data_IF_111133288882
#
_entry.id   IF_111133288882
#
_cell.length_a   1.000
_cell.length_b   1.000
_cell.length_c   1.000
_cell.angle_alpha   90.00
_cell.angle_beta   90.00
_cell.angle_gamma   90.00
#
_symmetry.space_group_name_H-M   'P 1'
#
loop_
_entity.id
_entity.type
_entity.pdbx_description
1 polymer ?
#
# COMPACT_ATOMS: atom_id res chain seq x y z
N UNK A 1 -10.98 -12.72 -18.36
CA UNK A 1 -10.02 -11.64 -17.51
C UNK A 1 -9.46 -10.35 -17.91
N UNK A 2 -10.25 -8.97 -17.57
CA UNK A 2 -9.73 -7.50 -18.18
C UNK A 2 -9.35 -7.49 -16.93
N UNK A 3 -8.02 -6.86 -16.90
CA UNK A 3 -7.25 -5.90 -16.34
C UNK A 3 -8.03 -4.45 -16.48
N UNK A 4 -8.28 -3.77 -15.63
CA UNK A 4 -8.63 -2.27 -15.95
C UNK A 4 -7.37 -1.68 -16.10
N UNK A 5 -6.46 -1.45 -17.38
CA UNK A 5 -5.47 -0.52 -17.41
C UNK A 5 -6.08 0.86 -17.56
N UNK A 6 -6.25 1.52 -16.16
CA UNK A 6 -6.28 3.17 -15.92
C UNK A 6 -5.33 3.85 -17.30
N UNK A 7 -5.69 3.68 -18.10
CA UNK A 7 -4.56 4.87 -18.81
C UNK A 7 -4.66 6.33 -18.06
N UNK A 8 -3.99 7.08 -17.20
CA UNK A 8 -3.77 7.63 -16.90
C UNK A 8 -2.71 8.70 -17.66
N UNK A 9 -3.08 9.79 -18.70
CA UNK A 9 -2.54 10.46 -19.48
C UNK A 9 -1.32 10.78 -19.33
N UNK A 10 0.25 10.34 -19.67
CA UNK A 10 1.16 11.15 -19.79
C UNK A 10 1.33 12.05 -19.89
N UNK A 11 1.69 13.37 -18.70
CA UNK A 11 2.27 14.84 -18.64
C UNK A 11 3.67 14.20 -18.81
N UNK A 12 4.67 14.70 -19.42
CA UNK A 12 6.29 14.77 -19.56
C UNK A 12 6.84 15.80 -18.39
N UNK A 13 7.32 15.39 -17.59
CA UNK A 13 7.65 16.15 -16.36
C UNK A 13 9.46 15.72 -16.76
N UNK A 14 9.88 17.32 -16.91
CA UNK A 14 11.45 17.27 -16.83
C UNK A 14 12.07 17.27 -15.48
N UNK A 15 12.93 16.44 -14.97
CA UNK A 15 13.72 16.21 -13.53
C UNK A 15 13.76 15.06 -13.42
N UNK A 16 14.32 14.00 -12.13
CA UNK A 16 14.23 12.90 -12.58
C UNK A 16 12.75 12.29 -11.13
N UNK A 17 12.11 12.27 -12.37
CA UNK A 17 10.54 12.14 -11.64
C UNK A 17 10.32 10.61 -12.08
N UNK A 18 11.04 10.25 -10.58
CA UNK A 18 10.51 8.45 -10.24
C UNK A 18 9.24 8.40 -10.24
N UNK A 19 8.62 7.92 -10.68
CA UNK A 19 7.02 7.20 -10.48
C UNK A 19 6.90 6.36 -9.77
N UNK A 20 5.20 6.20 -9.23
CA UNK A 20 5.25 5.07 -8.15
C UNK A 20 4.73 4.02 -9.20
N UNK A 21 4.80 3.01 -8.66
CA UNK A 21 4.60 1.90 -9.54
C UNK A 21 3.05 1.43 -9.23
N UNK A 22 2.12 0.87 -10.49
CA UNK A 22 1.03 0.65 -10.60
C UNK A 22 -0.07 0.03 -9.47
N UNK A 23 -1.15 0.44 -9.16
CA UNK A 23 -1.75 -0.14 -8.02
C UNK A 23 -1.68 -1.88 -7.92
N UNK A 24 -1.50 -2.93 -7.18
CA UNK A 24 -2.53 -3.88 -7.19
C UNK A 24 -3.49 -3.79 -6.43
N UNK A 25 -4.79 -4.06 -7.44
CA UNK A 25 -5.89 -3.72 -7.09
C UNK A 25 -7.27 -4.67 -7.93
N UNK A 26 -7.92 -5.26 -7.51
CA UNK A 26 -9.02 -5.81 -8.49
C UNK A 26 -10.54 -5.41 -7.93
N UNK A 27 -11.67 -5.80 -8.63
CA UNK A 27 -13.24 -5.35 -8.12
C UNK A 27 -13.61 -5.71 -6.67
N UNK A 28 -13.05 -6.59 -6.33
CA UNK A 28 -12.69 -7.24 -5.11
C UNK A 28 -12.20 -6.73 -3.76
N UNK A 29 -11.07 -6.36 -4.30
CA UNK A 29 -10.18 -5.68 -3.42
C UNK A 29 -11.24 -4.70 -2.30
N UNK A 30 -10.94 -4.99 -1.00
CA UNK A 30 -12.00 -3.99 -0.07
C UNK A 30 -11.20 -3.19 1.07
N UNK A 31 -9.74 -3.45 1.02
CA UNK A 31 -9.13 -2.86 2.22
C UNK A 31 -7.80 -2.58 1.04
N UNK A 32 -7.13 -1.31 1.28
CA UNK A 32 -6.47 -0.41 0.69
C UNK A 32 -4.97 -0.43 1.69
N UNK A 33 -4.03 -1.24 0.92
CA UNK A 33 -2.27 -1.08 1.65
C UNK A 33 -1.82 0.46 1.06
N UNK A 34 -1.43 1.44 1.87
CA UNK A 34 -0.95 2.72 1.15
C UNK A 34 0.60 3.04 2.12
N UNK A 35 1.45 2.72 1.26
CA UNK A 35 3.01 3.33 1.21
C UNK A 35 3.22 4.46 1.24
N UNK A 36 4.41 5.20 1.39
CA UNK A 36 4.41 6.69 0.99
C UNK A 36 4.99 6.63 -0.66
N UNK A 37 6.04 6.08 -0.72
CA UNK A 37 6.65 6.25 -1.87
C UNK A 37 7.94 5.03 -2.14
N UNK A 38 8.08 4.38 -3.40
CA UNK A 38 9.03 3.65 -3.74
C UNK A 38 10.46 3.62 -2.90
N UNK A 39 10.91 2.70 -2.40
CA UNK A 39 12.17 3.15 -2.01
C UNK A 39 13.15 2.74 -3.04
N UNK A 40 14.80 3.43 -3.00
CA UNK A 40 15.42 2.96 -4.40
C UNK A 40 15.88 1.40 -4.59
N UNK A 41 15.58 0.51 -3.61
CA UNK A 41 15.65 -1.38 -3.19
C UNK A 41 14.44 -1.72 -3.84
N UNK A 42 13.17 -0.73 -3.59
CA UNK A 42 12.19 -1.52 -4.28
C UNK A 42 12.07 -0.95 -6.22
N UNK A 43 12.60 0.12 -6.49
CA UNK A 43 12.71 0.58 -7.92
C UNK A 43 13.78 -0.33 -8.28
N UNK A 44 15.09 -0.84 -7.55
CA UNK A 44 15.65 -1.92 -8.32
C UNK A 44 14.74 -3.20 -8.82
N UNK A 45 14.24 -3.47 -7.80
CA UNK A 45 12.97 -4.84 -7.74
C UNK A 45 11.85 -4.75 -8.89
N UNK A 46 11.57 -3.22 -8.97
CA UNK A 46 10.35 -3.29 -9.45
C UNK A 46 9.12 -3.71 -9.04
N UNK A 47 9.11 -3.30 -7.61
CA UNK A 47 8.26 -3.79 -6.88
C UNK A 47 8.14 -3.39 -5.78
N UNK A 48 6.70 -2.88 -4.77
CA UNK A 48 6.57 -2.74 -3.63
C UNK A 48 7.42 -3.40 -2.67
N UNK A 49 7.71 -2.63 -1.73
CA UNK A 49 8.79 -3.24 0.16
C UNK A 49 9.80 -4.01 -0.69
N UNK A 50 10.46 -3.41 -1.77
CA UNK A 50 11.60 -4.84 -2.24
C UNK A 50 13.05 -5.28 -1.56
N UNK A 51 13.08 -3.84 -0.48
CA UNK A 51 14.24 -3.75 0.44
C UNK A 51 14.30 -5.14 1.35
N UNK A 52 15.35 -6.30 1.18
CA UNK A 52 15.49 -7.48 1.74
C UNK A 52 15.29 -7.61 3.22
N UNK A 53 14.89 -6.38 4.14
CA UNK A 53 14.98 -6.22 5.74
C UNK A 53 13.41 -5.95 5.87
N UNK A 54 12.98 -5.69 4.47
CA UNK A 54 11.66 -5.14 4.65
C UNK A 54 10.49 -6.32 5.08
N UNK A 55 10.01 -5.47 6.35
CA UNK A 55 9.22 -6.80 6.85
C UNK A 55 7.55 -7.42 6.29
N UNK A 56 7.52 -6.16 5.37
CA UNK A 56 5.95 -6.43 4.67
C UNK A 56 5.46 -7.64 4.26
N UNK A 57 6.40 -8.34 3.38
CA UNK A 57 5.66 -9.53 2.72
C UNK A 57 5.60 -10.75 3.82
N UNK A 58 6.77 -11.14 4.64
CA UNK A 58 6.78 -11.80 5.85
C UNK A 58 5.79 -11.65 6.53
N UNK A 59 5.19 -10.41 6.99
CA UNK A 59 4.06 -9.87 7.63
C UNK A 59 3.05 -10.75 7.17
N UNK A 60 2.60 -9.83 6.25
CA UNK A 60 1.83 -10.33 5.26
C UNK A 60 1.54 -11.67 5.29
N UNK A 61 2.49 -12.70 4.69
CA UNK A 61 2.29 -14.02 4.37
C UNK A 61 1.71 -14.35 6.31
N UNK A 62 2.39 -13.98 7.36
CA UNK A 62 2.14 -14.39 8.95
C UNK A 62 0.46 -14.24 8.98
N UNK A 63 0.04 -12.87 8.69
CA UNK A 63 -1.38 -12.69 9.05
C UNK A 63 -2.20 -13.44 8.01
N UNK A 64 -2.05 -13.56 6.98
CA UNK A 64 -3.15 -14.51 5.83
C UNK A 64 -2.78 -16.01 6.51
N UNK A 65 -1.83 -16.38 6.64
CA UNK A 65 -1.58 -17.94 7.04
C UNK A 65 -0.76 -18.76 5.83
N UNK A 66 -0.26 -17.61 4.98
CA UNK A 66 0.68 -18.39 4.05
C UNK A 66 2.09 -18.53 3.72
N UNK A 67 2.96 -19.08 3.04
CA UNK A 67 4.33 -18.89 2.47
C UNK A 67 4.42 -17.57 1.93
N UNK A 68 6.11 -16.97 2.16
CA UNK A 68 6.35 -15.72 1.87
C UNK A 68 6.50 -15.72 0.59
N UNK A 69 5.43 -14.84 0.01
CA UNK A 69 5.78 -14.97 -1.49
C UNK A 69 7.47 -14.71 -2.22
N UNK A 70 7.81 -15.18 -3.26
CA UNK A 70 9.05 -14.54 -3.44
C UNK A 70 9.36 -14.39 -4.64
N UNK A 71 8.16 -14.23 -5.58
CA UNK A 71 8.25 -13.45 -6.94
C UNK A 71 6.89 -12.38 -7.18
N UNK A 72 7.12 -11.57 -8.04
CA UNK A 72 6.49 -10.61 -7.77
C UNK A 72 4.54 -11.27 -8.36
N UNK A 73 4.43 -12.33 -8.99
CA UNK A 73 3.12 -12.71 -9.26
C UNK A 73 2.77 -12.93 -8.06
N UNK A 74 3.29 -14.05 -7.26
CA UNK A 74 3.17 -14.45 -6.27
C UNK A 74 2.69 -13.32 -5.00
N UNK A 75 3.05 -12.24 -4.93
CA UNK A 75 2.99 -11.07 -4.06
C UNK A 75 1.52 -10.52 -4.93
N UNK A 76 1.45 -10.15 -5.76
CA UNK A 76 0.13 -9.70 -6.12
C UNK A 76 -0.60 -10.52 -6.14
N UNK A 77 -1.02 -12.41 -6.32
CA UNK A 77 -1.97 -13.21 -5.97
C UNK A 77 -2.00 -13.41 -4.71
N UNK A 78 -1.27 -13.19 -4.05
CA UNK A 78 -1.29 -13.36 -2.48
C UNK A 78 -2.47 -11.80 -1.74
N UNK A 79 -1.95 -10.94 -2.00
CA UNK A 79 -3.10 -10.33 -1.69
C UNK A 79 -4.36 -9.52 -2.29
N UNK A 80 -4.68 -9.95 -3.76
CA UNK A 80 -5.92 -10.15 -4.24
C UNK A 80 -6.79 -11.39 -3.48
N UNK A 81 -6.03 -12.36 -3.53
CA UNK A 81 -6.96 -13.47 -2.51
C UNK A 81 -7.24 -13.13 -1.57
N UNK A 82 -6.86 -11.98 -0.90
CA UNK A 82 -7.23 -11.67 0.77
C UNK A 82 -8.12 -10.39 0.73
N UNK A 83 -8.25 -9.94 -0.80
CA UNK A 83 -9.13 -8.61 -1.25
C UNK A 83 -8.52 -7.29 -0.53
N UNK A 84 -6.89 -7.38 -0.43
CA UNK A 84 -6.15 -6.35 -0.18
C UNK A 84 -5.58 -6.28 -1.91
N UNK A 85 -5.93 -4.32 -1.48
CA UNK A 85 -5.28 -3.80 -2.38
C UNK A 85 -3.82 -3.34 -2.06
N UNK A 86 -2.82 -2.54 -2.85
CA UNK A 86 -1.59 -1.91 -2.62
C UNK A 86 -1.52 -0.90 -3.63
N UNK A 87 -0.92 0.23 -2.91
CA UNK A 87 -0.48 1.29 -3.27
C UNK A 87 0.82 2.16 -2.84
N UNK A 88 1.02 3.32 -3.14
CA UNK A 88 1.65 4.76 -2.41
C UNK A 88 1.03 5.75 -2.45
N UNK A 89 0.92 6.57 -1.56
CA UNK A 89 0.40 7.82 -1.56
C UNK A 89 0.52 9.12 -2.51
N UNK A 90 1.87 8.25 -3.10
CA UNK A 90 2.69 9.68 -4.10
C UNK A 90 2.68 8.81 -5.48
N UNK A 91 2.49 9.83 -6.45
CA UNK A 91 2.51 8.91 -7.69
C UNK A 91 3.80 9.78 -8.26
N UNK A 92 4.21 10.76 -7.67
CA UNK A 92 5.41 11.40 -8.07
C UNK A 92 6.12 12.47 -6.85
N UNK A 93 7.25 13.45 -6.91
CA UNK A 93 7.84 14.21 -5.82
C UNK A 93 8.98 14.17 -6.00
N UNK A 94 10.15 15.41 -5.80
CA UNK A 94 10.99 16.03 -5.39
C UNK A 94 11.56 15.35 -4.14
N UNK A 95 12.34 14.61 -4.31
CA UNK A 95 13.67 14.28 -3.16
C UNK A 95 14.58 13.73 -3.17
N UNK A 96 15.60 14.93 -1.79
CA UNK A 96 16.99 14.59 -2.07
C UNK A 96 17.19 13.56 -1.16
N UNK A 97 18.09 12.58 -1.73
CA UNK A 97 18.55 11.19 -1.13
C UNK A 97 17.42 10.43 -0.37
N UNK A 98 17.66 9.74 0.56
CA UNK A 98 16.50 8.57 0.37
C UNK A 98 15.54 9.10 1.81
N UNK A 99 15.24 10.22 2.71
CA UNK A 99 15.10 10.74 3.79
C UNK A 99 13.52 11.34 3.30
N UNK A 100 12.52 10.61 3.89
CA UNK A 100 11.09 11.02 3.68
C UNK A 100 10.59 12.73 4.51
N UNK A 101 11.95 13.50 5.08
CA UNK A 101 11.59 14.41 5.48
C UNK A 101 12.30 15.53 4.39
N UNK A 102 12.71 15.27 2.89
CA UNK A 102 13.04 15.67 1.68
C UNK A 102 11.61 15.69 1.14
N UNK A 103 10.90 15.27 0.88
CA UNK A 103 9.63 15.19 0.24
C UNK A 103 9.01 16.91 -0.10
N UNK A 104 9.12 17.21 -1.80
CA UNK A 104 8.80 18.00 -2.01
C UNK A 104 7.77 17.88 -3.29
N UNK A 105 7.00 19.08 -3.61
CA UNK A 105 6.40 19.07 -5.35
C UNK A 105 5.64 17.63 -5.13
N UNK A 106 4.70 17.13 -4.49
CA UNK A 106 4.15 16.27 -4.01
C UNK A 106 3.08 15.99 -5.14
N UNK A 107 3.14 15.00 -6.09
CA UNK A 107 1.27 14.57 -6.88
C UNK A 107 1.35 13.03 -6.28
N UNK A 108 -0.40 13.82 -5.51
CA UNK A 108 -0.79 12.19 -4.82
C UNK A 108 -0.93 11.21 -5.92
N UNK A 109 -1.40 10.16 -5.73
CA UNK A 109 -2.01 8.93 -6.52
C UNK A 109 -3.80 9.16 -6.48
N UNK A 110 -4.48 9.11 -7.39
CA UNK A 110 -5.69 8.61 -7.62
C UNK A 110 -6.45 7.98 -6.64
N UNK A 111 -6.11 7.70 -5.25
CA UNK A 111 -7.05 7.34 -4.35
C UNK A 111 -8.50 6.40 -4.35
N UNK A 112 -9.12 7.81 -4.56
CA UNK A 112 -10.57 8.13 -4.82
C UNK A 112 -10.75 7.66 -5.90
N UNK A 113 -10.27 7.81 -7.48
CA UNK A 113 -10.71 6.83 -8.39
C UNK A 113 -10.50 5.26 -8.33
N UNK A 114 -9.37 4.67 -7.50
CA UNK A 114 -9.40 3.52 -7.20
C UNK A 114 -10.19 2.88 -6.39
N UNK A 115 -10.73 3.68 -5.59
CA UNK A 115 -11.82 3.14 -4.39
C UNK A 115 -13.15 2.97 -5.35
N UNK A 116 -13.08 3.94 -6.49
CA UNK A 116 -14.76 3.99 -7.27
C UNK A 116 -14.58 3.09 -7.83
N UNK A 117 -13.73 2.21 -8.42
CA UNK A 117 -13.54 1.29 -9.02
C UNK A 117 -13.64 -0.17 -8.39
N UNK A 118 -13.89 -0.35 -7.13
CA UNK A 118 -13.80 -1.13 -6.60
C UNK A 118 -14.63 -1.21 -5.34
N UNK A 119 -14.16 -2.34 -4.44
CA UNK A 119 -15.20 -2.90 -2.73
C UNK A 119 -14.58 -1.98 -2.00
N UNK A 120 -13.37 -1.38 -2.14
CA UNK A 120 -12.57 -0.48 -1.26
C UNK A 120 -13.65 0.26 -0.31
N UNK A 121 -13.39 0.00 1.15
CA UNK A 121 -13.99 0.04 2.73
C UNK A 121 -13.26 0.97 3.69
N UNK A 122 -11.81 0.54 3.60
CA UNK A 122 -10.53 0.91 4.32
C UNK A 122 -9.16 1.23 3.53
N UNK A 123 -9.08 2.21 4.27
CA UNK A 123 -7.33 2.68 3.91
C UNK A 123 -6.70 1.68 5.20
N UNK A 124 -5.70 1.44 4.93
CA UNK A 124 -4.13 1.14 5.80
C UNK A 124 -3.06 1.82 5.84
N UNK A 125 -2.61 2.75 6.54
CA UNK A 125 -1.42 3.49 6.27
C UNK A 125 0.00 2.63 6.91
N UNK A 126 1.06 2.07 6.14
CA UNK A 126 2.13 1.43 6.50
C UNK A 126 2.94 2.82 7.01
N UNK A 127 2.74 3.22 8.00
CA UNK A 127 3.63 4.19 8.72
C UNK A 127 3.29 5.45 8.71
N UNK A 128 3.97 6.59 9.88
CA UNK A 128 3.03 7.61 10.04
C UNK A 128 3.17 8.44 9.00
N UNK A 129 4.34 8.77 7.95
CA UNK A 129 4.45 9.39 6.98
C UNK A 129 3.34 9.14 5.68
N UNK A 130 3.35 7.82 5.62
CA UNK A 130 1.73 7.45 4.66
C UNK A 130 0.93 7.97 5.21
N UNK A 131 0.55 7.80 6.29
CA UNK A 131 -0.73 8.40 6.85
C UNK A 131 -0.79 9.85 6.98
N UNK A 132 -0.07 10.54 7.18
CA UNK A 132 0.34 11.92 7.20
C UNK A 132 0.26 12.34 5.67
N UNK A 133 0.55 12.03 4.96
CA UNK A 133 0.41 11.74 3.17
C UNK A 133 -0.86 11.99 2.77
N UNK A 134 -0.99 10.58 3.49
CA UNK A 134 -2.96 10.42 2.53
C UNK A 134 -3.78 11.27 3.36
N UNK A 135 -3.79 11.37 4.90
CA UNK A 135 -4.40 12.88 5.52
C UNK A 135 -4.45 14.20 4.25
N UNK A 136 -3.45 14.62 4.28
CA UNK A 136 -2.86 15.66 3.36
C UNK A 136 -3.66 15.76 2.01
N UNK A 137 -3.57 14.68 1.17
CA UNK A 137 -3.51 14.74 -0.07
C UNK A 137 -4.58 13.86 -0.82
N UNK A 138 -4.77 12.75 -0.11
CA UNK A 138 -6.00 11.70 -0.95
C UNK A 138 -6.70 10.97 0.29
N UNK A 139 -7.10 12.03 1.06
CA UNK A 139 -8.13 11.42 2.43
C UNK A 139 -9.53 11.27 1.32
N UNK A 140 -10.08 10.45 1.15
CA UNK A 140 -11.57 10.03 0.98
C UNK A 140 -12.49 10.14 1.85
N UNK A 141 -13.29 10.89 1.43
CA UNK A 141 -14.73 11.30 2.31
C UNK A 141 -15.65 9.93 2.22
N UNK A 142 -15.62 9.49 3.86
CA UNK A 142 -16.53 8.48 3.77
C UNK A 142 -15.58 7.39 4.37
N UNK A 143 -14.36 6.73 3.58
CA UNK A 143 -13.45 5.86 3.91
C UNK A 143 -12.75 5.69 5.11
N UNK A 144 -13.09 5.01 5.88
CA UNK A 144 -12.40 4.51 7.12
C UNK A 144 -10.74 4.60 6.30
N UNK A 145 -9.43 5.50 7.48
CA UNK A 145 -8.04 5.20 7.25
C UNK A 145 -7.75 4.70 8.73
N UNK A 146 -6.92 4.23 9.26
CA UNK A 146 -6.14 3.54 10.18
C UNK A 146 -4.54 3.69 9.96
N UNK A 147 -4.00 4.27 10.81
CA UNK A 147 -2.24 4.39 11.02
C UNK A 147 -1.97 3.22 11.81
N UNK A 148 -0.88 2.70 10.83
CA UNK A 148 -0.43 1.19 11.62
C UNK A 148 1.00 1.28 11.79
N UNK A 149 1.69 0.62 12.18
CA UNK A 149 3.32 1.15 12.46
C UNK A 149 4.12 0.88 11.47
N UNK A 150 5.15 1.37 10.90
CA UNK A 150 5.88 0.96 9.40
C UNK A 150 6.40 -0.47 9.49
N UNK A 151 6.59 -1.43 8.44
CA UNK A 151 6.82 -2.39 8.04
C UNK A 151 8.61 -1.77 8.17
N UNK A 152 9.07 -0.55 7.79
CA UNK A 152 10.34 -0.37 7.13
C UNK A 152 11.48 -1.21 7.98
N UNK A 153 12.62 -1.73 7.71
CA UNK A 153 13.67 -1.75 8.92
C UNK A 153 14.53 -0.64 9.45
N UNK A 154 13.49 0.94 9.11
CA UNK A 154 13.89 1.84 10.04
C UNK A 154 13.36 2.01 11.58
N UNK A 155 11.80 1.07 11.06
CA UNK A 155 11.47 1.41 12.36
C UNK A 155 11.63 0.30 13.41
N UNK A 156 12.99 -0.06 14.11
CA UNK A 156 13.93 -0.90 14.69
C UNK A 156 12.71 -1.05 16.02
N UNK A 157 12.30 -0.13 16.47
CA UNK A 157 11.71 -0.38 17.58
C UNK A 157 10.46 -1.43 17.93
N UNK A 158 9.33 -1.90 16.70
CA UNK A 158 8.77 -2.94 15.99
C UNK A 158 9.29 -4.11 16.01
N UNK A 159 9.08 -5.06 16.96
CA UNK A 159 9.82 -6.72 16.25
C UNK A 159 8.31 -6.95 15.26
N UNK A 160 8.61 -8.23 15.09
CA UNK A 160 7.64 -8.71 13.96
C UNK A 160 6.40 -9.08 14.80
N UNK A 161 6.13 -9.39 16.16
CA UNK A 161 5.39 -10.06 17.01
C UNK A 161 4.45 -8.52 17.35
N UNK A 162 5.33 -7.28 17.88
CA UNK A 162 4.32 -6.37 17.67
C UNK A 162 3.80 -5.99 16.60
N UNK A 163 4.30 -6.00 15.89
CA UNK A 163 3.91 -5.85 14.07
C UNK A 163 2.30 -6.96 13.98
N UNK A 164 2.70 -7.79 14.08
CA UNK A 164 1.90 -8.34 13.51
C UNK A 164 0.79 -8.58 14.50
N UNK A 165 0.52 -7.95 15.87
CA UNK A 165 -0.55 -8.01 16.75
C UNK A 165 -1.05 -6.63 16.52
N UNK A 166 -0.49 -5.35 15.78
CA UNK A 166 -1.10 -4.13 15.24
C UNK A 166 -1.67 -4.32 14.01
N UNK A 167 -1.05 -5.15 13.15
CA UNK A 167 -1.69 -5.21 11.85
C UNK A 167 -2.85 -6.51 12.17
N UNK A 168 -2.76 -7.38 12.73
CA UNK A 168 -3.70 -8.26 12.63
C UNK A 168 -5.09 -8.22 13.05
N UNK A 169 -5.27 -7.30 13.38
CA UNK A 169 -6.88 -6.46 13.45
C UNK A 169 -6.84 -5.78 12.40
N UNK A 170 -6.58 -5.58 11.52
CA UNK A 170 -6.92 -5.18 9.87
C UNK A 170 -6.70 -6.28 9.21
N UNK A 171 -5.69 -7.10 8.93
CA UNK A 171 -5.33 -8.17 7.74
C UNK A 171 -5.58 -9.52 7.94
N UNK A 172 -5.99 -9.88 8.92
CA UNK A 172 -6.05 -11.40 9.80
C UNK A 172 -7.70 -11.50 9.15
N UNK A 173 -7.59 -13.13 9.47
CA UNK A 173 -9.03 -13.56 8.73
C UNK A 173 -10.31 -12.98 9.11
N UNK A 174 -10.49 -12.77 10.23
CA UNK A 174 -11.35 -12.26 10.89
C UNK A 174 -11.97 -10.95 10.32
N UNK A 175 -10.70 -10.14 10.55
CA UNK A 175 -11.37 -8.43 10.18
C UNK A 175 -11.30 -8.36 8.77
N UNK A 176 -11.35 -9.71 8.05
CA UNK A 176 -11.44 -9.53 6.33
C UNK A 176 -13.15 -10.47 6.64
N UNK A 177 -13.41 -10.87 7.33
CA UNK A 177 -14.96 -11.63 7.02
C UNK A 177 -15.70 -10.94 7.64
N UNK A 178 -15.55 -9.51 8.62
CA UNK A 178 -15.69 -8.88 9.22
C UNK A 178 -16.42 -7.71 8.23
N UNK A 179 -15.58 -7.30 7.33
CA UNK A 179 -15.59 -6.32 6.66
C UNK A 179 -16.64 -6.57 5.10
N UNK A 180 -16.44 -8.16 4.47
CA UNK A 180 -17.46 -8.52 3.70
C UNK A 180 -18.69 -8.29 4.14
N UNK A 181 -18.83 -8.91 5.64
CA UNK A 181 -20.40 -8.92 6.31
C UNK A 181 -20.88 -7.25 6.33
N UNK A 182 -20.06 -6.54 6.54
CA UNK A 182 -21.00 -5.44 6.36
C UNK A 182 -21.16 -4.18 5.17
N UNK A 183 -20.83 -4.88 3.99
CA UNK A 183 -20.91 -4.67 2.71
C UNK A 183 -22.29 -5.10 2.24
N UNK A 184 -22.59 -6.21 2.77
CA UNK A 184 -23.67 -6.97 2.37
C UNK A 184 -25.70 -6.31 3.06
N UNK A 185 -25.24 -5.30 3.64
CA UNK A 185 -26.71 -4.84 4.45
C UNK A 185 -26.61 -3.67 4.18
#
# INVERSE_FOLDING_TARGET
MHLIVCGAGAQKYKGENRMSFAPVCDKNSHTLIVGTWPSPKSREQGFYYGHPQNRFWPLMARLLGEAVPQTIPEKKAMLLRHGLALWDTIESCTITGASDASIRDVVPTDIAALAHGSAIRRVLCNGATAWRLYETYSAVPGLAAVKLPSTSPANAAWSMERLAAAWGEYVGPQAITDLQNKGSA
#
